data_IF_198362300699
#
_entry.id   IF_198362300699
#
_cell.length_a   1.000
_cell.length_b   1.000
_cell.length_c   1.000
_cell.angle_alpha   90.00
_cell.angle_beta   90.00
_cell.angle_gamma   90.00
#
_symmetry.space_group_name_H-M   'P 1'
#
loop_
_entity.id
_entity.type
_entity.pdbx_description
1 polymer ?
#
# COMPACT_ATOMS: atom_id res chain seq x y z
N UNK A 1 -10.38 -19.44 -3.98
CA UNK A 1 -11.53 -18.95 -4.79
C UNK A 1 -10.81 -18.22 -5.90
N UNK A 2 -9.73 -17.37 -6.16
CA UNK A 2 -9.02 -17.32 -7.34
C UNK A 2 -7.67 -17.27 -6.33
N UNK A 3 -6.38 -17.60 -6.86
CA UNK A 3 -5.25 -17.71 -6.45
C UNK A 3 -4.46 -17.80 -7.09
N UNK A 4 -3.67 -16.33 -7.59
CA UNK A 4 -2.48 -16.16 -8.22
C UNK A 4 -0.95 -16.13 -8.05
N UNK A 5 -1.18 -16.70 -6.43
CA UNK A 5 0.37 -16.41 -5.68
C UNK A 5 1.72 -17.21 -6.55
N UNK A 6 1.33 -18.36 -7.47
CA UNK A 6 2.62 -18.73 -8.24
C UNK A 6 2.40 -17.79 -9.18
N UNK A 7 2.13 -17.32 -9.60
CA UNK A 7 2.27 -16.06 -10.95
C UNK A 7 2.98 -15.02 -10.14
N UNK A 8 2.74 -14.31 -9.10
CA UNK A 8 2.94 -13.41 -8.44
C UNK A 8 4.34 -13.87 -8.21
N UNK A 9 4.62 -14.93 -7.15
CA UNK A 9 6.15 -15.40 -7.27
C UNK A 9 6.81 -15.49 -8.66
N UNK A 10 6.41 -16.27 -9.36
CA UNK A 10 7.43 -16.00 -10.87
C UNK A 10 8.17 -14.85 -11.08
N UNK A 11 7.03 -13.72 -11.16
CA UNK A 11 7.21 -12.40 -11.63
C UNK A 11 8.52 -11.79 -10.69
N UNK A 12 8.06 -11.76 -9.51
CA UNK A 12 9.36 -10.82 -8.41
C UNK A 12 10.05 -11.74 -8.15
N UNK A 13 10.06 -13.03 -8.72
CA UNK A 13 11.63 -14.10 -8.86
C UNK A 13 12.65 -13.36 -9.72
N UNK A 14 12.25 -12.98 -10.78
CA UNK A 14 12.93 -11.99 -11.48
C UNK A 14 13.01 -10.16 -11.22
N UNK A 15 14.53 -10.01 -10.91
CA UNK A 15 14.51 -9.34 -10.16
C UNK A 15 14.35 -8.08 -11.34
N UNK A 16 14.22 -7.96 -12.72
CA UNK A 16 13.83 -7.34 -13.60
C UNK A 16 12.42 -6.61 -13.89
N UNK A 17 11.98 -7.31 -13.12
CA UNK A 17 10.43 -7.22 -13.09
C UNK A 17 9.79 -7.62 -12.08
N UNK A 18 10.92 -6.77 -10.89
CA UNK A 18 10.28 -6.19 -9.23
C UNK A 18 9.60 -4.85 -9.62
N UNK A 19 8.63 -4.51 -9.13
CA UNK A 19 7.99 -3.05 -8.93
C UNK A 19 9.20 -2.38 -8.96
N UNK A 20 8.91 -0.85 -9.33
CA UNK A 20 9.86 0.29 -9.01
C UNK A 20 8.84 0.87 -8.00
N UNK A 21 7.92 1.31 -8.15
CA UNK A 21 6.75 2.17 -7.02
C UNK A 21 5.28 1.34 -7.18
N UNK A 22 5.43 0.66 -5.77
CA UNK A 22 4.27 0.25 -5.26
C UNK A 22 3.12 1.48 -4.24
N UNK A 23 2.47 1.01 -4.47
CA UNK A 23 1.38 1.96 -3.81
C UNK A 23 0.53 0.63 -3.06
N UNK A 24 0.36 0.94 -1.78
CA UNK A 24 -0.79 -0.39 -0.95
C UNK A 24 -1.85 0.91 -0.26
N UNK A 25 -3.08 0.50 -0.50
CA UNK A 25 -4.21 1.18 0.03
C UNK A 25 -4.14 -0.52 1.21
N UNK A 26 -3.68 0.22 2.88
CA UNK A 26 -3.60 -0.60 3.44
C UNK A 26 -5.56 -0.45 4.65
N UNK A 27 -5.69 -1.51 4.90
CA UNK A 27 -7.36 -2.01 5.55
C UNK A 27 -7.01 -1.54 6.79
N UNK A 28 -6.92 -2.51 7.65
CA UNK A 28 -7.07 -2.81 9.13
C UNK A 28 -5.62 -2.55 10.07
N UNK A 29 -6.17 -1.35 11.30
CA UNK A 29 -5.22 -1.19 12.28
C UNK A 29 -4.21 -2.46 12.96
N UNK A 30 -3.28 -2.44 13.90
CA UNK A 30 -2.97 -3.34 14.32
C UNK A 30 -2.31 -4.98 14.11
N UNK A 31 -2.40 -5.67 14.44
CA UNK A 31 -1.76 -7.01 13.64
C UNK A 31 -1.75 -6.79 11.69
N UNK A 32 -2.63 -6.91 11.59
CA UNK A 32 -2.86 -6.26 9.65
C UNK A 32 -1.69 -5.55 9.73
N UNK A 33 -1.69 -4.32 9.88
CA UNK A 33 -0.71 -3.43 9.65
C UNK A 33 0.43 -3.72 9.93
N UNK A 34 0.77 -3.86 11.08
CA UNK A 34 1.83 -4.35 11.80
C UNK A 34 3.03 -5.67 11.30
N UNK A 35 2.04 -6.60 11.44
CA UNK A 35 2.61 -8.03 10.96
C UNK A 35 2.49 -8.66 9.48
N UNK A 36 1.82 -7.50 8.70
CA UNK A 36 1.40 -7.66 7.65
C UNK A 36 1.87 -6.57 6.41
N UNK A 37 1.37 -6.09 6.55
CA UNK A 37 1.51 -4.67 5.53
C UNK A 37 3.12 -4.28 5.62
N UNK A 38 2.98 -3.77 6.65
CA UNK A 38 4.64 -3.55 7.08
C UNK A 38 6.31 -4.25 7.00
N UNK A 39 5.99 -5.54 7.35
CA UNK A 39 7.00 -6.54 6.58
C UNK A 39 7.07 -6.62 5.30
N UNK A 40 6.05 -6.53 4.66
CA UNK A 40 5.72 -6.56 2.82
C UNK A 40 6.34 -5.03 2.61
N UNK A 41 6.40 -3.91 2.93
CA UNK A 41 7.01 -2.76 2.91
C UNK A 41 8.12 -2.80 3.15
N UNK A 42 8.53 -3.40 4.02
CA UNK A 42 10.25 -3.86 3.81
C UNK A 42 10.87 -4.68 2.81
N UNK A 43 10.06 -5.95 2.67
CA UNK A 43 10.27 -6.52 1.15
C UNK A 43 10.32 -5.66 0.31
N UNK A 44 9.58 -5.05 -0.18
CA UNK A 44 9.53 -4.35 -1.57
C UNK A 44 10.37 -2.96 -1.42
N UNK A 45 11.24 -2.60 -0.38
CA UNK A 45 12.30 -1.81 0.09
C UNK A 45 13.76 -2.47 -0.30
N UNK A 46 13.39 -3.47 -0.12
CA UNK A 46 14.77 -4.92 -0.19
C UNK A 46 15.05 -4.45 -1.52
N UNK A 47 13.85 -4.55 -2.48
CA UNK A 47 14.20 -4.35 -4.13
C UNK A 47 14.51 -3.16 -4.63
N UNK A 48 14.69 -2.36 -3.75
CA UNK A 48 14.70 -1.19 -4.19
C UNK A 48 13.46 -0.46 -4.77
N UNK A 49 12.37 -0.55 -4.56
CA UNK A 49 11.09 -0.69 -4.91
C UNK A 49 10.80 0.59 -3.76
N UNK A 50 10.46 1.90 -4.44
CA UNK A 50 9.76 3.04 -3.81
C UNK A 50 8.19 2.78 -3.05
N UNK A 51 8.03 3.13 -2.02
CA UNK A 51 6.70 2.66 -1.58
C UNK A 51 5.58 3.72 -1.02
N UNK A 52 4.65 3.61 -1.31
CA UNK A 52 3.79 4.95 -1.10
C UNK A 52 2.34 3.87 -0.22
N UNK A 53 2.39 3.99 1.45
CA UNK A 53 1.15 3.39 1.95
C UNK A 53 0.28 5.00 1.96
N UNK A 54 -0.92 4.12 1.80
CA UNK A 54 -2.03 4.94 2.22
C UNK A 54 -3.29 4.18 2.60
N UNK A 55 -4.18 5.20 3.89
CA UNK A 55 -5.09 5.19 4.87
C UNK A 55 -6.04 5.98 4.83
N UNK A 56 -6.91 5.86 5.51
CA UNK A 56 -8.31 6.50 5.37
C UNK A 56 -8.19 7.62 6.06
N UNK A 57 -8.48 8.67 5.25
CA UNK A 57 -8.32 10.50 5.56
C UNK A 57 -9.46 10.62 7.07
N UNK A 58 -10.59 9.62 7.54
CA UNK A 58 -11.33 9.28 8.59
C UNK A 58 -11.65 8.04 9.14
N UNK A 59 -11.84 7.56 10.19
CA UNK A 59 -12.08 6.37 10.82
C UNK A 59 -13.13 5.69 10.22
N UNK A 60 -12.83 4.17 10.08
CA UNK A 60 -13.61 3.69 9.33
C UNK A 60 -13.70 2.30 10.31
N UNK A 61 -14.85 1.75 10.88
CA UNK A 61 -14.74 0.49 11.75
C UNK A 61 -13.19 0.55 12.64
N UNK A 62 -11.99 -0.60 11.84
CA UNK A 62 -11.07 -0.55 12.54
C UNK A 62 -10.07 -0.06 11.44
N UNK A 63 -10.17 0.26 10.30
CA UNK A 63 -9.53 0.82 9.58
C UNK A 63 -8.52 1.95 9.91
N UNK A 64 -7.26 1.37 9.52
CA UNK A 64 -6.04 2.52 9.75
C UNK A 64 -6.40 3.83 9.38
N UNK A 65 -6.33 5.18 9.96
CA UNK A 65 -6.41 6.47 9.56
C UNK A 65 -4.75 6.97 9.35
N UNK A 66 -4.90 7.75 8.26
CA UNK A 66 -4.00 8.41 8.02
C UNK A 66 -2.92 8.87 8.75
N UNK A 67 -3.36 9.51 10.20
CA UNK A 67 -2.77 10.04 11.23
C UNK A 67 -2.17 8.46 11.84
N UNK A 68 -3.43 7.78 12.37
CA UNK A 68 -2.82 6.70 13.51
C UNK A 68 -1.48 5.66 12.01
N UNK A 69 -1.40 5.46 11.01
CA UNK A 69 -0.46 4.71 10.34
C UNK A 69 0.60 5.97 10.07
N UNK A 70 0.72 7.07 10.13
CA UNK A 70 1.58 8.23 10.28
C UNK A 70 2.76 8.19 11.48
N UNK A 71 2.27 7.98 12.61
CA UNK A 71 2.14 8.42 13.80
C UNK A 71 3.12 6.68 13.94
N UNK A 72 2.40 5.44 13.70
CA UNK A 72 2.81 3.89 13.90
C UNK A 72 4.35 3.68 13.31
N UNK A 73 4.52 4.79 11.68
CA UNK A 73 5.35 4.34 10.95
C UNK A 73 6.93 4.94 11.53
N UNK A 74 6.97 6.59 12.04
CA UNK A 74 7.32 6.88 13.15
C UNK A 74 7.94 6.40 14.07
N UNK A 75 7.20 5.34 15.21
CA UNK A 75 7.42 4.36 15.92
C UNK A 75 8.59 2.64 15.44
N UNK A 76 7.74 2.64 14.47
CA UNK A 76 8.27 1.06 13.83
C UNK A 76 9.74 1.62 13.19
N UNK A 77 10.01 2.98 12.76
CA UNK A 77 11.17 3.31 12.08
C UNK A 77 12.24 3.65 13.34
N UNK A 78 11.63 3.65 14.64
CA UNK A 78 12.75 3.52 15.47
C UNK A 78 13.14 2.47 15.63
N UNK A 79 12.54 1.29 15.66
CA UNK A 79 12.93 -0.48 15.26
C UNK A 79 13.41 -1.25 14.07
N UNK A 80 12.89 -0.46 13.01
CA UNK A 80 13.63 -0.86 12.00
C UNK A 80 14.26 0.17 10.71
N UNK A 81 15.77 -0.15 10.96
CA UNK A 81 16.23 0.91 10.06
C UNK A 81 16.09 1.64 8.30
N UNK A 82 15.54 -0.22 7.80
CA UNK A 82 15.26 0.79 6.41
C UNK A 82 13.96 1.24 6.33
N UNK A 83 13.10 1.24 7.41
CA UNK A 83 11.81 2.23 7.42
C UNK A 83 12.36 3.67 7.66
N UNK A 84 13.43 3.67 8.73
CA UNK A 84 13.63 5.20 8.83
C UNK A 84 14.34 5.71 7.70
N UNK A 85 15.69 4.83 6.91
CA UNK A 85 16.68 5.44 5.84
C UNK A 85 15.05 6.11 4.98
N UNK A 86 14.06 5.22 4.64
CA UNK A 86 13.58 5.18 3.52
C UNK A 86 12.49 6.20 3.82
N UNK A 87 12.31 6.86 5.01
CA UNK A 87 11.15 7.86 5.34
C UNK A 87 11.99 8.72 5.06
N UNK A 88 13.16 8.83 5.49
CA UNK A 88 13.96 10.14 5.59
C UNK A 88 14.54 10.51 3.93
N UNK A 89 14.54 9.43 3.58
CA UNK A 89 14.83 9.61 1.48
C UNK A 89 13.61 9.90 0.89
N UNK A 90 12.79 9.82 1.26
CA UNK A 90 11.51 9.93 0.51
C UNK A 90 11.24 8.55 -0.17
N UNK A 91 11.64 7.51 -0.16
CA UNK A 91 11.25 6.10 -0.63
C UNK A 91 10.21 5.29 -0.33
N UNK A 92 9.68 5.45 1.34
CA UNK A 92 8.93 5.29 1.95
C UNK A 92 8.15 6.92 1.72
N UNK A 93 7.03 7.05 1.24
CA UNK A 93 5.63 7.96 1.79
C UNK A 93 4.44 7.66 2.29
N UNK A 94 4.13 8.39 3.02
CA UNK A 94 2.77 8.11 3.19
C UNK A 94 1.37 9.45 2.83
N UNK A 95 0.41 8.83 2.67
CA UNK A 95 -0.96 9.83 1.56
C UNK A 95 -2.40 9.61 2.48
N UNK A 96 -2.91 10.24 2.95
CA UNK A 96 -4.67 9.86 2.93
C UNK A 96 -5.11 9.65 1.59
N UNK A 97 -5.78 8.76 1.38
CA UNK A 97 -6.86 8.29 0.17
C UNK A 97 -7.96 8.86 -0.02
N UNK A 98 -7.99 10.00 0.87
CA UNK A 98 -9.82 10.28 0.71
C UNK A 98 -10.74 9.84 1.01
N UNK A 99 -10.89 8.32 1.78
CA UNK A 99 -11.63 7.91 2.05
C UNK A 99 -12.24 7.81 3.78
N UNK A 100 -13.48 7.36 3.94
CA UNK A 100 -14.60 7.38 4.84
C UNK A 100 -15.03 6.37 5.17
N UNK A 101 -14.93 5.16 4.39
CA UNK A 101 -15.93 3.67 4.56
C UNK A 101 -14.76 2.50 4.39
N UNK A 102 -15.34 1.22 4.73
CA UNK A 102 -14.71 0.35 4.59
C UNK A 102 -14.39 -0.33 3.30
N UNK A 103 -15.05 0.53 2.38
CA UNK A 103 -15.04 0.28 1.16
C UNK A 103 -14.11 1.30 -0.01
N UNK A 104 -13.43 0.98 -0.86
CA UNK A 104 -12.64 1.89 -1.69
C UNK A 104 -13.38 2.26 -2.97
N UNK A 105 -13.50 3.41 -3.03
CA UNK A 105 -14.31 4.10 -4.03
C UNK A 105 -13.17 4.65 -4.75
N UNK A 106 -12.49 4.44 -6.20
CA UNK A 106 -10.99 4.64 -6.57
C UNK A 106 -11.75 5.66 -7.80
N UNK A 107 -12.94 6.25 -7.81
CA UNK A 107 -13.44 7.00 -8.42
C UNK A 107 -13.27 8.64 -7.51
N UNK A 108 -13.44 8.73 -6.17
CA UNK A 108 -13.44 9.08 -5.50
C UNK A 108 -11.93 9.49 -4.29
N UNK A 109 -10.88 9.78 -4.87
CA UNK A 109 -9.50 9.24 -4.73
C UNK A 109 -9.27 10.61 -4.31
N UNK A 110 -8.22 10.99 -3.41
CA UNK A 110 -8.03 12.03 -2.84
C UNK A 110 -6.78 13.12 -4.18
N UNK A 111 -6.88 14.00 -4.60
CA UNK A 111 -6.39 14.45 -5.48
C UNK A 111 -4.31 14.26 -5.00
N UNK A 112 -4.28 14.39 -3.89
CA UNK A 112 -2.66 14.22 -2.91
C UNK A 112 -2.37 12.92 -3.48
N UNK A 113 -3.21 11.75 -3.42
CA UNK A 113 -2.50 10.69 -3.52
C UNK A 113 -2.32 10.29 -5.24
N UNK A 114 -3.49 11.00 -5.89
CA UNK A 114 -3.62 10.81 -7.66
C UNK A 114 -2.46 11.39 -7.74
N UNK A 115 -1.98 12.49 -7.64
CA UNK A 115 -0.78 13.41 -8.53
C UNK A 115 0.77 12.53 -7.69
N UNK A 116 0.43 12.28 -6.31
CA UNK A 116 1.60 11.33 -6.19
C UNK A 116 2.12 10.13 -6.51
N UNK A 117 0.74 9.63 -7.20
CA UNK A 117 0.99 8.03 -7.90
C UNK A 117 1.78 8.48 -9.41
N UNK A 118 1.19 9.55 -9.90
CA UNK A 118 1.58 9.75 -11.08
C UNK A 118 3.19 10.52 -11.05
N UNK A 119 3.38 11.13 -10.26
CA UNK A 119 4.64 11.64 -10.16
C UNK A 119 5.84 10.52 -10.01
N UNK A 120 5.45 9.30 -9.12
CA UNK A 120 6.68 8.43 -9.06
C UNK A 120 6.21 7.17 -9.72
N UNK A 121 5.46 7.22 -10.47
CA UNK A 121 5.06 6.23 -11.80
C UNK A 121 4.44 4.87 -11.24
N UNK A 122 4.17 4.85 -9.85
CA UNK A 122 3.53 3.63 -9.47
C UNK A 122 3.28 2.93 -10.94
N UNK A 123 3.83 1.46 -10.84
CA UNK A 123 3.43 0.42 -11.60
C UNK A 123 3.15 -0.98 -10.83
N UNK A 124 2.67 -0.62 -9.80
CA UNK A 124 2.17 -1.70 -8.60
C UNK A 124 1.04 -1.16 -8.22
N UNK A 125 -0.03 -1.54 -7.86
CA UNK A 125 -0.72 -1.02 -6.81
C UNK A 125 -1.73 -2.43 -6.35
N UNK A 126 -1.67 -2.25 -4.87
CA UNK A 126 -1.71 -3.59 -3.67
C UNK A 126 -2.77 -3.09 -2.82
N UNK A 127 -4.48 -3.84 -3.04
CA UNK A 127 -5.16 -3.31 -2.40
C UNK A 127 -5.83 -4.24 -1.52
N UNK A 128 -5.52 -4.06 -0.40
CA UNK A 128 -5.53 -5.09 0.75
C UNK A 128 -6.83 -5.51 1.66
N UNK A 129 -7.82 -5.84 2.04
CA UNK A 129 -8.67 -5.96 2.43
C UNK A 129 -9.94 -6.38 1.84
N UNK A 130 -10.96 -7.46 2.54
CA UNK A 130 -12.24 -7.58 1.89
C UNK A 130 -13.30 -6.63 1.24
N UNK A 131 -13.52 -5.30 2.20
CA UNK A 131 -13.96 -4.31 1.57
C UNK A 131 -13.55 -3.45 0.36
N UNK A 132 -12.49 -3.43 0.21
CA UNK A 132 -11.49 -2.61 -0.61
C UNK A 132 -11.24 -3.45 -1.58
N UNK A 133 -10.86 -4.63 -1.53
CA UNK A 133 -10.37 -5.55 -2.79
C UNK A 133 -11.42 -6.06 -3.28
N UNK A 134 -12.44 -6.96 -2.20
CA UNK A 134 -13.49 -7.87 -2.89
C UNK A 134 -14.75 -7.37 -3.25
N UNK A 135 -15.49 -6.53 -2.44
CA UNK A 135 -16.48 -5.96 -2.44
C UNK A 135 -16.55 -5.05 -3.38
N UNK A 136 -15.42 -4.13 -3.97
CA UNK A 136 -15.11 -3.35 -4.44
C UNK A 136 -14.75 -2.86 -5.76
N UNK A 137 -13.60 -3.64 -5.88
CA UNK A 137 -12.62 -3.66 -6.90
C UNK A 137 -12.43 -4.65 -7.06
N UNK A 138 -12.92 -5.95 -7.12
CA UNK A 138 -12.60 -7.68 -7.65
C UNK A 138 -12.26 -7.22 -9.01
N UNK A 139 -13.01 -6.61 -9.61
CA UNK A 139 -12.78 -6.88 -11.25
C UNK A 139 -12.21 -5.13 -11.71
N UNK A 140 -11.73 -4.39 -10.86
CA UNK A 140 -11.30 -3.22 -11.30
C UNK A 140 -10.37 -3.60 -12.35
N UNK A 141 -9.89 -2.40 -13.64
CA UNK A 141 -8.81 -2.92 -14.12
C UNK A 141 -8.14 -1.59 -13.89
N UNK A 142 -6.62 -1.70 -14.04
CA UNK A 142 -5.92 -0.77 -14.05
C UNK A 142 -4.89 -0.72 -15.23
N UNK A 143 -4.03 0.11 -15.22
CA UNK A 143 -3.08 0.85 -16.70
C UNK A 143 -2.20 -0.17 -15.95
N UNK A 144 -1.84 -0.92 -14.58
CA UNK A 144 -0.20 -1.34 -14.20
C UNK A 144 -0.79 -2.60 -13.32
N UNK A 145 0.21 -3.25 -12.96
CA UNK A 145 0.14 -4.34 -12.43
C UNK A 145 -0.94 -4.22 -10.95
N UNK A 146 -1.72 -4.84 -10.30
CA UNK A 146 -1.88 -5.03 -9.18
C UNK A 146 -2.07 -6.27 -8.48
N UNK A 147 -2.24 -6.06 -7.73
CA UNK A 147 -2.48 -7.17 -6.47
C UNK A 147 -3.89 -6.78 -5.23
N UNK A 148 -4.91 -7.85 -5.20
CA UNK A 148 -5.78 -7.60 -4.97
C UNK A 148 -6.26 -8.47 -3.51
N UNK A 149 -5.74 -8.40 -1.95
CA UNK A 149 -5.21 -9.24 -1.20
C UNK A 149 -6.34 -9.21 -0.01
#
# INVERSE_FOLDING_TARGET
>A
LVDDFARWLDRIRMPENRPKCVIIFCDNSGADLILGVLPFVVECLSWGSKVILTANSVPAINDVTYRELLFLLNEVAGLEPRLRKALDSGILMCVDNGQSSPCLDLRQTSHRLVQLAKQEKVDLIVIEGMGRAVHTNLYARFCVDCLKI
#
